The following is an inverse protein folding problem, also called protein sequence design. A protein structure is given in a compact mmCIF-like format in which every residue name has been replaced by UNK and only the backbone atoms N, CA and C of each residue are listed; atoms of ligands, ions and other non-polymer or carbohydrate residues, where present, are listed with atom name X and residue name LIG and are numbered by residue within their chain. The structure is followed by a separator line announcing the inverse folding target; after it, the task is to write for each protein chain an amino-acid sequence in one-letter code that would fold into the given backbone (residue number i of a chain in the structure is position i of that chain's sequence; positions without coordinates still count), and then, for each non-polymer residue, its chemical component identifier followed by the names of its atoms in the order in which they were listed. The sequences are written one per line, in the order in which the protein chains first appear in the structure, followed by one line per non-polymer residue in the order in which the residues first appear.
data_IF_450836965734
#
_entry.id   IF_450836965734
#
_cell.length_a   1.000
_cell.length_b   1.000
_cell.length_c   1.000
_cell.angle_alpha   90.00
_cell.angle_beta   90.00
_cell.angle_gamma   90.00
#
_symmetry.space_group_name_H-M   'P 1'
#
loop_
_entity.id
_entity.type
_entity.pdbx_description
1 polymer ?
#
# COMPACT_ATOMS: atom_id res chain seq x y z
N UNK A 1 -8.99 31.92 -3.92
CA UNK A 1 -10.91 30.99 -3.17
C UNK A 1 -10.21 29.45 -3.32
N UNK A 2 -9.54 28.70 -4.09
CA UNK A 2 -9.24 27.37 -4.24
C UNK A 2 -8.99 26.41 -3.44
N UNK A 3 -7.87 27.22 -2.09
CA UNK A 3 -7.66 26.53 -0.76
C UNK A 3 -9.12 26.72 0.18
N UNK A 4 -9.66 27.45 0.62
CA UNK A 4 -11.00 27.37 1.61
C UNK A 4 -12.14 26.87 0.68
N UNK A 5 -11.98 26.22 -0.38
CA UNK A 5 -12.98 25.28 -1.26
C UNK A 5 -12.90 23.85 -0.57
N UNK A 6 -10.88 23.93 -0.98
CA UNK A 6 -11.01 22.38 -0.30
C UNK A 6 -10.22 21.72 0.90
N UNK A 7 -10.96 23.35 1.91
CA UNK A 7 -10.49 22.88 3.40
C UNK A 7 -8.78 22.33 3.50
N UNK A 8 -7.90 22.85 3.01
CA UNK A 8 -6.35 22.73 2.96
C UNK A 8 -6.00 23.87 3.22
N UNK A 9 -4.87 24.23 4.01
CA UNK A 9 -3.67 24.89 4.02
C UNK A 9 -3.63 25.01 2.14
N UNK A 10 -3.15 26.29 2.62
CA UNK A 10 -2.60 27.24 1.01
C UNK A 10 -1.50 26.83 0.93
N UNK A 11 -0.18 26.70 1.33
CA UNK A 11 0.79 25.94 1.38
C UNK A 11 1.00 24.46 0.70
N UNK A 12 -0.27 23.69 1.39
CA UNK A 12 -0.69 22.28 0.73
C UNK A 12 -1.22 22.15 -0.58
N UNK A 13 -1.62 23.14 -0.95
CA UNK A 13 -2.64 23.48 -2.59
C UNK A 13 -1.07 24.19 -3.42
N UNK A 14 -0.99 24.99 -2.95
CA UNK A 14 0.37 25.43 -4.04
C UNK A 14 1.52 24.02 -4.16
N UNK A 15 2.00 23.35 -3.07
CA UNK A 15 2.66 21.82 -3.15
C UNK A 15 2.16 21.23 -4.18
N UNK A 16 0.86 20.62 -4.27
CA UNK A 16 0.64 19.74 -4.78
C UNK A 16 0.41 20.50 -6.28
N UNK A 17 0.05 21.79 -6.33
CA UNK A 17 0.20 22.20 -7.62
C UNK A 17 1.57 22.72 -8.30
N UNK A 18 2.25 22.76 -7.75
CA UNK A 18 3.85 22.57 -8.37
C UNK A 18 4.34 20.79 -8.11
N UNK A 19 3.52 19.76 -8.09
CA UNK A 19 3.78 18.25 -8.23
C UNK A 19 3.84 18.00 -6.84
N UNK A 20 4.10 18.73 -6.25
CA UNK A 20 4.58 17.70 -4.65
C UNK A 20 3.45 16.09 -4.64
N UNK A 21 4.08 15.40 -4.65
CA UNK A 21 3.92 13.78 -4.41
C UNK A 21 2.92 13.85 -3.63
N UNK A 22 1.86 13.15 -3.29
CA UNK A 22 0.74 12.90 -1.96
C UNK A 22 1.75 12.44 -1.24
N UNK A 23 1.19 12.15 0.08
CA UNK A 23 2.62 11.11 1.16
C UNK A 23 2.24 9.82 0.82
N UNK A 24 0.85 9.64 0.11
CA UNK A 24 0.77 7.91 -0.13
C UNK A 24 1.49 7.42 -1.51
N UNK A 25 1.92 8.72 -2.54
CA UNK A 25 2.37 8.38 -3.65
C UNK A 25 4.13 8.82 -3.20
N UNK A 26 4.80 9.73 -2.00
CA UNK A 26 6.06 9.47 -2.07
C UNK A 26 6.76 8.61 -1.75
N UNK A 27 6.26 7.54 -0.30
CA UNK A 27 6.25 6.00 -0.49
C UNK A 27 5.92 5.39 -1.28
N UNK A 28 5.38 5.06 -2.24
CA UNK A 28 4.75 4.00 -3.63
C UNK A 28 6.72 3.76 -3.95
N UNK A 29 7.99 4.22 -3.67
CA UNK A 29 8.60 3.94 -3.92
C UNK A 29 9.40 2.72 -3.33
N UNK A 30 8.83 3.25 -1.81
CA UNK A 30 9.75 2.17 -0.47
C UNK A 30 8.63 0.77 -0.42
N UNK A 31 7.69 0.45 -1.41
CA UNK A 31 6.92 -0.71 -0.75
C UNK A 31 7.42 -1.87 -1.67
N UNK A 32 7.82 -2.69 -1.47
CA UNK A 32 7.98 -4.17 -1.97
C UNK A 32 6.88 -4.04 -2.84
N UNK A 33 6.21 -4.25 -2.49
CA UNK A 33 4.07 -4.65 -3.31
C UNK A 33 3.66 -3.41 -3.87
N UNK A 34 3.48 -3.55 -5.36
CA UNK A 34 2.59 -2.64 -5.94
C UNK A 34 1.26 -2.59 -5.28
N UNK A 35 0.44 -1.15 -5.44
CA UNK A 35 -0.62 -1.19 -5.05
C UNK A 35 -1.90 -2.30 -5.16
N UNK A 36 -1.67 -2.99 -6.47
CA UNK A 36 -2.78 -3.88 -6.40
C UNK A 36 -2.46 -5.75 -5.77
N UNK A 37 -0.91 -5.59 -5.48
CA UNK A 37 -0.57 -6.82 -4.92
C UNK A 37 -0.79 -6.74 -3.65
N UNK A 38 -0.55 -5.44 -2.92
CA UNK A 38 -0.42 -5.38 -1.34
C UNK A 38 -2.42 -5.75 -1.16
N UNK A 39 -3.37 -5.45 -2.14
CA UNK A 39 -5.09 -5.57 -1.83
C UNK A 39 -5.15 -6.98 -2.37
N UNK A 40 -4.43 -7.46 -3.12
CA UNK A 40 -4.61 -8.75 -3.51
C UNK A 40 -4.32 -9.71 -1.90
N UNK A 41 -3.26 -9.50 -1.13
CA UNK A 41 -2.82 -9.90 -0.26
C UNK A 41 -3.57 -9.81 1.14
N UNK A 42 -4.38 -8.75 0.92
CA UNK A 42 -5.28 -8.34 1.82
C UNK A 42 -6.66 -9.01 1.56
N UNK A 43 -7.29 -9.15 0.77
CA UNK A 43 -8.47 -9.88 0.10
C UNK A 43 -7.64 -11.36 0.77
N UNK A 44 -6.94 -11.74 0.26
CA UNK A 44 -6.66 -13.20 1.00
C UNK A 44 -6.18 -13.23 2.26
N UNK A 45 -5.53 -12.65 3.43
CA UNK A 45 -6.02 -12.69 4.76
C UNK A 45 -7.58 -12.22 5.34
N UNK A 46 -8.25 -11.86 4.13
CA UNK A 46 -9.59 -11.37 5.10
C UNK A 46 -10.37 -13.01 4.77
N UNK A 47 -10.39 -13.57 3.69
CA UNK A 47 -10.94 -14.91 3.11
C UNK A 47 -10.17 -15.67 4.34
N UNK A 48 -9.30 -16.14 4.46
CA UNK A 48 -8.69 -16.86 5.63
C UNK A 48 -9.12 -16.59 6.78
N UNK A 49 -9.38 -15.49 7.27
CA UNK A 49 -10.14 -14.99 8.59
C UNK A 49 -11.61 -14.95 8.34
N UNK A 50 -12.09 -15.25 7.31
CA UNK A 50 -13.45 -15.42 7.17
C UNK A 50 -13.86 -17.07 7.57
N UNK A 51 -12.96 -18.13 6.84
CA UNK A 51 -12.42 -19.05 6.88
C UNK A 51 -12.30 -19.91 8.21
N UNK A 52 -12.10 -18.90 8.96
CA UNK A 52 -11.44 -19.61 10.50
C UNK A 52 -9.84 -20.21 10.62
N UNK A 53 -9.56 -19.84 9.58
CA UNK A 53 -7.63 -20.33 9.21
C UNK A 53 -6.93 -19.53 9.80
N UNK A 54 -6.40 -20.07 10.84
CA UNK A 54 -5.25 -19.23 11.52
C UNK A 54 -4.09 -18.82 10.17
N UNK A 55 -3.89 -17.60 9.95
CA UNK A 55 -2.84 -16.89 9.32
C UNK A 55 -1.39 -17.49 10.15
N UNK A 56 -0.23 -18.16 9.73
CA UNK A 56 0.99 -18.34 9.93
C UNK A 56 1.86 -17.03 9.14
N UNK A 57 3.03 -17.09 9.74
CA UNK A 57 4.00 -16.03 8.50
C UNK A 57 4.70 -16.59 7.69
N UNK A 58 5.07 -18.25 7.48
CA UNK A 58 5.04 -18.89 6.85
C UNK A 58 4.22 -18.44 5.76
N UNK A 59 3.04 -18.91 5.61
CA UNK A 59 2.06 -18.94 4.37
C UNK A 59 1.95 -17.36 4.19
N UNK A 60 1.97 -16.19 4.65
CA UNK A 60 2.35 -14.92 4.37
C UNK A 60 3.29 -14.78 3.42
N UNK A 61 4.40 -15.50 3.96
CA UNK A 61 5.54 -15.50 3.09
C UNK A 61 5.76 -16.14 1.46
N UNK A 62 4.88 -17.51 1.92
CA UNK A 62 5.00 -18.07 0.89
C UNK A 62 4.09 -17.33 -0.42
N UNK A 63 2.69 -16.90 0.13
CA UNK A 63 1.67 -15.97 -1.23
C UNK A 63 2.11 -14.66 -1.28
N UNK A 64 3.05 -13.90 -0.44
CA UNK A 64 3.77 -12.74 -1.02
C UNK A 64 4.85 -13.21 -1.81
N UNK A 65 5.81 -14.28 -1.56
CA UNK A 65 6.64 -14.61 -2.93
C UNK A 65 6.15 -15.33 -4.29
N UNK A 66 4.55 -15.75 -4.07
CA UNK A 66 3.78 -15.78 -5.37
C UNK A 66 3.25 -14.47 -5.95
N UNK A 67 3.45 -13.77 -5.27
CA UNK A 67 2.65 -12.46 -5.80
C UNK A 67 3.90 -11.27 -6.73
N UNK A 68 5.28 -11.93 -6.09
CA UNK A 68 6.27 -10.54 -6.56
C UNK A 68 7.33 -11.68 -7.22
N UNK A 69 6.89 -13.24 -6.90
CA UNK A 69 7.94 -13.77 -8.41
C UNK A 69 9.28 -14.12 -7.62
N UNK A 70 9.61 -13.63 -6.55
CA UNK A 70 10.82 -13.61 -6.02
C UNK A 70 11.03 -13.82 -4.57
N UNK A 71 11.92 -14.54 -3.86
CA UNK A 71 12.05 -14.64 -1.68
C UNK A 71 11.91 -13.37 -1.22
N UNK A 72 10.89 -13.46 -0.52
CA UNK A 72 10.69 -12.29 0.27
C UNK A 72 11.52 -12.48 1.82
N UNK A 73 12.73 -11.32 2.28
CA UNK A 73 13.34 -11.31 2.95
C UNK A 73 14.45 -11.93 2.96
N UNK A 74 15.26 -12.90 2.18
CA UNK A 74 16.54 -12.44 2.26
C UNK A 74 17.46 -11.43 1.98
N UNK A 75 17.64 -10.86 3.25
CA UNK A 75 19.02 -10.01 2.97
C UNK A 75 20.18 -10.62 3.10
#
# INVERSE_FOLDING_TARGET
QAAQNFDVPFSTLQGRFQGQKLKTEAHEHQRLFTMAEEQSMIDWIKTLGTQGIPMTMSKLREFAEGLLGHPVGEN
#
